data_IF_562680040367
#
_entry.id   IF_562680040367
#
_cell.length_a   1.000
_cell.length_b   1.000
_cell.length_c   1.000
_cell.angle_alpha   90.00
_cell.angle_beta   90.00
_cell.angle_gamma   90.00
#
_symmetry.space_group_name_H-M   'P 1'
#
loop_
_entity.id
_entity.type
_entity.pdbx_description
1 polymer ?
#
# COMPACT_ATOMS: atom_id res chain seq x y z
N UNK A 1 22.35 4.17 6.91
CA UNK A 1 21.76 3.68 7.81
C UNK A 1 21.02 2.50 7.83
N UNK A 2 21.37 1.70 8.48
CA UNK A 2 20.74 0.68 8.81
C UNK A 2 19.24 0.85 9.32
N UNK A 3 18.27 0.68 8.61
CA UNK A 3 16.69 1.33 9.09
C UNK A 3 16.12 -0.14 9.55
N UNK A 4 15.87 -0.01 10.80
CA UNK A 4 15.41 -1.83 11.41
C UNK A 4 14.43 -2.44 10.68
N UNK A 5 13.91 -2.40 9.44
CA UNK A 5 12.92 -3.12 8.54
C UNK A 5 13.41 -4.54 8.12
N UNK A 6 12.24 -5.31 8.21
CA UNK A 6 12.32 -6.77 8.09
C UNK A 6 13.59 -7.05 6.60
N UNK A 7 13.46 -6.08 5.79
CA UNK A 7 13.99 -6.39 4.26
C UNK A 7 14.57 -5.03 3.90
N UNK A 8 15.73 -5.32 3.28
CA UNK A 8 15.96 -4.30 2.43
C UNK A 8 15.13 -3.14 1.58
N UNK A 9 14.59 -2.29 2.25
CA UNK A 9 13.57 -1.28 1.21
C UNK A 9 13.98 -1.20 -0.14
N UNK A 10 14.82 -0.74 -0.60
CA UNK A 10 15.48 -0.97 -1.78
C UNK A 10 15.96 -1.98 -2.30
N UNK A 11 15.88 -3.23 -2.02
CA UNK A 11 16.66 -4.34 -2.15
C UNK A 11 15.67 -5.01 -2.88
N UNK A 12 16.15 -6.66 -3.64
CA UNK A 12 14.83 -7.08 -4.75
C UNK A 12 13.04 -7.39 -4.09
N UNK A 13 13.54 -7.66 -2.71
CA UNK A 13 12.38 -7.83 -1.89
C UNK A 13 11.38 -6.83 -1.43
N UNK A 14 12.19 -5.69 -1.41
CA UNK A 14 11.47 -4.41 -0.82
C UNK A 14 10.56 -3.61 -1.64
N UNK A 15 11.50 -3.45 -2.71
CA UNK A 15 10.66 -2.14 -4.14
C UNK A 15 12.15 -2.78 -5.59
N UNK A 16 12.17 -3.53 -5.15
CA UNK A 16 12.88 -4.59 -6.78
C UNK A 16 14.05 -3.45 -7.26
N UNK A 17 14.74 -2.78 -6.11
CA UNK A 17 15.65 -1.94 -6.63
C UNK A 17 14.48 -0.27 -7.02
N UNK A 18 14.08 0.10 -6.38
CA UNK A 18 13.05 0.98 -6.50
C UNK A 18 12.26 1.13 -7.84
N UNK A 19 11.83 0.29 -8.64
CA UNK A 19 11.00 -0.83 -9.21
C UNK A 19 9.50 -0.30 -9.11
N UNK A 20 9.23 -0.70 -7.72
CA UNK A 20 7.73 -1.07 -7.17
C UNK A 20 7.43 -0.01 -6.36
N UNK A 21 6.59 0.48 -5.75
CA UNK A 21 5.59 1.76 -5.26
C UNK A 21 4.70 1.18 -4.72
N UNK A 22 4.42 1.58 -2.87
CA UNK A 22 3.06 1.27 -2.83
C UNK A 22 2.25 0.34 -2.77
N UNK A 23 1.02 0.64 -3.44
CA UNK A 23 0.09 -0.43 -3.93
C UNK A 23 0.89 -1.32 -4.14
N UNK A 24 1.89 -1.71 -5.13
CA UNK A 24 2.46 -3.11 -6.22
C UNK A 24 3.15 -3.52 -5.07
N UNK A 25 4.00 -2.95 -4.30
CA UNK A 25 4.40 -3.45 -2.75
C UNK A 25 3.41 -4.42 -2.27
N UNK A 26 2.43 -3.79 -1.77
CA UNK A 26 1.43 -4.36 -0.74
C UNK A 26 0.55 -5.37 -1.41
N UNK A 27 0.04 -4.97 -2.93
CA UNK A 27 -0.10 -6.35 -3.62
C UNK A 27 0.84 -7.52 -4.13
N UNK A 28 2.04 -7.19 -3.67
CA UNK A 28 2.89 -8.70 -4.08
C UNK A 28 2.84 -9.21 -2.79
N UNK A 29 2.08 -9.03 -1.59
CA UNK A 29 1.76 -9.68 -0.18
C UNK A 29 0.73 -10.68 -0.30
N UNK A 30 -0.13 -10.08 -1.17
CA UNK A 30 -1.99 -11.26 -1.46
C UNK A 30 -2.01 -12.13 -2.60
N UNK A 31 -2.00 -12.96 -2.35
CA UNK A 31 -2.47 -13.95 -3.58
C UNK A 31 -4.39 -13.83 -3.72
N UNK A 32 -4.64 -13.45 -4.98
CA UNK A 32 -5.89 -13.28 -5.55
C UNK A 32 -7.10 -14.22 -5.02
N UNK A 33 -6.61 -15.34 -5.17
CA UNK A 33 -7.43 -16.61 -5.21
C UNK A 33 -7.39 -17.47 -4.17
N UNK A 34 -6.41 -16.98 -3.16
CA UNK A 34 -6.20 -18.05 -2.02
C UNK A 34 -6.34 -16.64 -0.68
N UNK A 35 -6.37 -15.89 -0.55
CA UNK A 35 -6.35 -15.18 0.82
C UNK A 35 -7.31 -14.21 1.03
N UNK A 36 -8.48 -13.93 -0.25
CA UNK A 36 -9.68 -13.66 -0.57
C UNK A 36 -10.99 -14.54 0.46
N UNK A 37 -11.72 -13.85 1.23
CA UNK A 37 -11.81 -13.01 1.85
C UNK A 37 -10.61 -12.69 3.46
N UNK A 38 -9.99 -11.47 2.93
CA UNK A 38 -9.56 -11.12 4.24
C UNK A 38 -9.28 -10.26 4.94
N UNK A 39 -8.82 -10.62 5.92
CA UNK A 39 -9.14 -9.32 7.42
C UNK A 39 -7.75 -8.82 7.19
N UNK A 40 -8.08 -7.70 7.33
CA UNK A 40 -7.08 -6.44 7.77
C UNK A 40 -6.04 -7.01 9.03
N UNK A 41 -6.86 -6.89 9.75
CA UNK A 41 -6.24 -6.60 11.58
C UNK A 41 -4.74 -7.86 10.91
N UNK A 42 -5.48 -9.53 10.72
CA UNK A 42 -4.46 -10.13 9.98
C UNK A 42 -3.51 -10.14 9.64
N UNK A 43 -3.52 -9.35 8.93
CA UNK A 43 -2.72 -8.95 7.55
C UNK A 43 -1.89 -7.64 7.95
N UNK A 44 -2.23 -7.02 8.78
CA UNK A 44 -1.11 -6.08 9.55
C UNK A 44 -0.73 -6.62 10.69
N UNK A 45 -1.01 -7.64 11.59
CA UNK A 45 -0.51 -8.60 12.36
C UNK A 45 0.68 -8.99 11.46
N UNK A 46 0.16 -9.30 10.56
CA UNK A 46 1.59 -10.67 9.31
C UNK A 46 2.87 -9.82 8.56
N UNK A 47 2.06 -8.22 8.46
CA UNK A 47 3.41 -7.97 7.46
C UNK A 47 2.57 -6.14 7.60
N UNK A 48 2.91 -5.50 9.07
CA UNK A 48 2.49 -4.61 9.27
C UNK A 48 3.82 -3.28 9.98
N UNK A 49 5.07 -4.70 9.85
CA UNK A 49 6.16 -3.43 10.06
C UNK A 49 7.00 -3.63 8.56
N UNK A 50 6.32 -4.12 7.10
CA UNK A 50 7.13 -4.23 6.26
C UNK A 50 7.31 -2.76 5.78
N UNK A 51 8.01 -2.97 4.95
CA UNK A 51 8.80 -1.51 4.55
C UNK A 51 7.78 -0.88 2.88
N UNK A 52 7.18 -0.47 2.94
CA UNK A 52 6.65 0.15 1.81
C UNK A 52 6.90 2.06 1.61
N UNK A 53 7.69 1.50 0.22
CA UNK A 53 8.55 2.79 -0.22
C UNK A 53 7.20 3.24 -1.08
N UNK A 54 6.77 4.85 -0.63
CA UNK A 54 6.04 5.22 -1.00
C UNK A 54 6.78 6.40 -2.18
N UNK A 55 7.57 6.87 -2.45
CA UNK A 55 8.11 7.28 -3.27
C UNK A 55 10.15 7.13 -3.22
N UNK A 56 10.79 8.04 -4.09
CA UNK A 56 12.24 8.00 -3.99
C UNK A 56 12.99 8.62 -2.14
N UNK A 57 12.06 9.45 -1.78
CA UNK A 57 12.40 9.77 -0.33
C UNK A 57 11.73 8.84 0.81
N UNK A 58 10.87 8.81 0.70
CA UNK A 58 9.92 8.35 1.86
C UNK A 58 9.54 6.59 1.45
N UNK A 59 9.90 6.11 3.06
CA UNK A 59 9.67 4.58 3.07
C UNK A 59 8.65 4.86 4.07
N UNK A 60 7.38 4.22 4.76
CA UNK A 60 7.07 3.82 6.05
C UNK A 60 6.40 2.46 6.07
N UNK A 61 6.27 2.01 7.32
CA UNK A 61 5.76 0.65 7.40
C UNK A 61 4.48 0.26 7.17
N UNK A 62 4.06 -0.63 6.58
CA UNK A 62 2.70 -1.24 6.18
C UNK A 62 1.74 -0.78 7.09
N UNK A 63 2.22 -0.73 8.53
CA UNK A 63 0.79 -0.42 9.23
C UNK A 63 0.19 0.91 9.37
N UNK A 64 1.10 2.06 9.40
CA UNK A 64 0.94 3.14 8.73
C UNK A 64 0.05 3.81 7.89
N UNK A 65 0.20 2.96 6.67
CA UNK A 65 -1.15 3.22 6.26
C UNK A 65 -1.99 2.31 6.33
N UNK A 66 -2.02 1.69 6.54
CA UNK A 66 -3.48 0.68 7.39
C UNK A 66 -4.36 1.32 8.65
N UNK A 67 -3.88 1.78 9.47
CA UNK A 67 -4.28 3.15 10.05
C UNK A 67 -5.63 4.20 9.26
N UNK A 68 -5.01 4.00 8.36
CA UNK A 68 -6.40 4.66 7.20
C UNK A 68 -7.30 4.00 6.68
N UNK A 69 -7.25 2.81 6.95
CA UNK A 69 -7.89 1.71 6.33
C UNK A 69 -9.11 1.68 7.05
N UNK A 70 -10.43 1.72 6.83
CA UNK A 70 -11.56 2.18 7.26
C UNK A 70 -12.42 0.41 7.13
N UNK A 71 -11.97 -0.64 6.20
CA UNK A 71 -12.97 -1.38 6.12
C UNK A 71 -12.05 -2.64 7.23
N UNK A 72 -12.55 -3.57 8.21
CA UNK A 72 -11.93 -3.95 8.85
C UNK A 72 -11.62 -5.57 7.50
N UNK A 73 -12.39 -6.16 6.83
CA UNK A 73 -12.73 -6.99 5.61
C UNK A 73 -12.54 -6.68 4.27
N UNK A 74 -12.05 -7.30 3.58
CA UNK A 74 -12.30 -7.27 2.30
C UNK A 74 -12.27 -8.81 1.15
N UNK A 75 -13.26 -8.86 0.30
CA UNK A 75 -14.19 -9.34 -0.37
C UNK A 75 -13.47 -9.89 -1.52
N UNK A 76 -12.75 -9.03 -1.95
CA UNK A 76 -11.81 -9.28 -3.08
C UNK A 76 -10.24 -8.08 -3.25
N UNK A 77 -9.20 -8.60 -3.85
CA UNK A 77 -8.43 -7.46 -4.27
C UNK A 77 -8.54 -5.76 -4.86
N UNK A 78 -9.91 -6.43 -5.24
CA UNK A 78 -10.26 -4.70 -5.76
C UNK A 78 -10.61 -3.83 -5.00
N UNK A 79 -11.59 -4.56 -3.90
CA UNK A 79 -11.73 -3.90 -2.26
C UNK A 79 -10.72 -3.61 -1.69
N UNK A 80 -9.54 -4.50 -1.20
CA UNK A 80 -8.42 -3.94 -0.90
C UNK A 80 -7.64 -2.62 -1.17
N UNK A 81 -7.58 -2.49 -2.81
CA UNK A 81 -6.97 -1.60 -3.60
C UNK A 81 -7.58 -0.38 -3.64
N UNK A 82 -8.81 -0.75 -3.30
CA UNK A 82 -10.04 1.00 -3.45
C UNK A 82 -9.50 1.43 -2.11
N UNK A 83 -9.54 1.03 -0.52
CA UNK A 83 -9.83 1.08 0.34
C UNK A 83 -8.41 1.76 1.08
N UNK A 84 -7.07 0.83 0.82
CA UNK A 84 -5.80 1.26 0.46
C UNK A 84 -5.51 2.42 0.02
N UNK A 85 -6.04 2.95 -1.62
CA UNK A 85 -5.98 3.87 -2.06
C UNK A 85 -6.52 5.28 -1.76
N UNK A 86 -7.75 4.88 -0.94
CA UNK A 86 -8.58 6.00 0.04
C UNK A 86 -7.54 6.20 1.08
N UNK A 87 -7.03 5.21 1.98
CA UNK A 87 -6.06 5.56 3.16
C UNK A 87 -5.16 6.23 2.56
N UNK A 88 -4.15 6.17 1.44
CA UNK A 88 -2.91 6.86 1.09
C UNK A 88 -3.09 8.09 0.74
N UNK A 89 -4.49 8.43 0.13
CA UNK A 89 -4.89 10.17 0.43
C UNK A 89 -5.31 10.57 1.35
N UNK A 90 -6.01 9.84 2.34
CA UNK A 90 -6.49 10.08 3.89
C UNK A 90 -5.26 10.76 4.54
N UNK A 91 -4.01 9.86 4.50
CA UNK A 91 -2.83 9.51 5.53
C UNK A 91 -1.88 10.87 4.80
N UNK A 92 -2.19 11.64 3.49
CA UNK A 92 -1.29 12.61 3.04
C UNK A 92 -0.32 11.74 2.31
N UNK A 93 -0.06 10.22 2.33
CA UNK A 93 1.57 9.72 1.80
C UNK A 93 1.92 10.24 0.54
N UNK A 94 1.11 10.52 -0.76
CA UNK A 94 1.15 10.84 -2.25
C UNK A 94 1.38 12.41 -2.11
N UNK A 95 2.83 12.98 -2.59
CA UNK A 95 2.98 14.20 -2.25
C UNK A 95 2.26 15.17 -3.63
N UNK A 96 1.72 14.31 -4.57
CA UNK A 96 1.14 14.94 -5.78
C UNK A 96 -0.47 14.90 -5.09
N UNK A 97 -1.42 15.71 -5.05
CA UNK A 97 -2.58 15.84 -4.88
C UNK A 97 -3.07 16.18 -6.16
N UNK A 98 -3.65 16.08 -6.71
CA UNK A 98 -4.61 16.25 -7.98
C UNK A 98 -5.76 17.58 -7.54
N UNK A 99 -5.73 18.27 -7.74
CA UNK A 99 -6.42 20.09 -7.63
C UNK A 99 -7.18 19.81 -9.07
N UNK A 100 -8.55 18.98 -9.07
CA UNK A 100 -9.29 19.65 -9.71
C UNK A 100 -10.78 18.52 -9.48
N UNK A 101 -11.45 19.48 -9.41
CA UNK A 101 -13.15 19.25 -10.04
C UNK A 101 -13.21 18.18 -10.96
N UNK A 102 -13.56 17.06 -10.32
CA UNK A 102 -13.69 16.02 -11.45
C UNK A 102 -13.46 16.33 -13.11
N UNK A 103 -12.28 15.98 -12.93
CA UNK A 103 -10.91 15.82 -14.26
C UNK A 103 -12.30 15.08 -15.55
N UNK A 104 -12.87 15.55 -16.99
CA UNK A 104 -13.48 14.70 -17.19
C UNK A 104 -13.26 13.39 -17.75
N UNK A 105 -13.82 12.23 -17.30
CA UNK A 105 -13.47 10.73 -17.52
C UNK A 105 -13.37 11.00 -19.27
N UNK A 106 -12.19 10.70 -19.70
CA UNK A 106 -11.72 10.91 -21.36
C UNK A 106 -11.28 9.25 -21.78
N UNK A 107 -12.77 8.41 -21.87
CA UNK A 107 -12.56 7.00 -22.10
C UNK A 107 -11.64 7.39 -22.92
N UNK A 108 -10.50 6.11 -22.94
CA UNK A 108 -9.44 5.70 -23.93
C UNK A 108 -9.86 5.44 -25.28
#
# INVERSE_FOLDING_TARGET
>A
MSSNWPVDPDGEEGSEGMRKFDMRIIADKVDEEEDFPMDRDEFVAEYGDYPIRINYETVVPMSEIFEYVEPAEFETMLDMHKAVGAAMRAGDFWTYHPKGSDPEKKHA
#
